data_IF_215708302475
#
_entry.id   IF_215708302475
#
_cell.length_a   1.000
_cell.length_b   1.000
_cell.length_c   1.000
_cell.angle_alpha   90.00
_cell.angle_beta   90.00
_cell.angle_gamma   90.00
#
_symmetry.space_group_name_H-M   'P 1'
#
loop_
_entity.id
_entity.type
_entity.pdbx_description
1 polymer ?
#
# COMPACT_ATOMS: atom_id res chain seq x y z
N UNK A 1 29.13 -20.04 28.43
CA UNK A 1 28.17 -19.07 27.56
C UNK A 1 28.48 -18.43 25.96
N UNK A 2 27.19 -19.41 25.51
CA UNK A 2 26.97 -19.81 23.44
C UNK A 2 26.52 -18.37 23.15
N UNK A 3 26.84 -17.74 22.70
CA UNK A 3 26.15 -16.79 22.25
C UNK A 3 25.47 -17.22 20.84
N UNK A 4 24.18 -17.43 20.95
CA UNK A 4 23.25 -18.15 19.66
C UNK A 4 23.30 -16.78 18.98
N UNK A 5 24.07 -16.97 17.97
CA UNK A 5 24.18 -16.17 16.30
C UNK A 5 23.15 -16.57 15.92
N UNK A 6 21.93 -15.73 16.23
CA UNK A 6 20.40 -16.07 15.42
C UNK A 6 21.20 -15.47 13.54
N UNK A 7 20.83 -16.48 12.62
CA UNK A 7 21.37 -16.61 11.30
C UNK A 7 19.89 -15.43 11.09
N UNK A 8 20.23 -14.49 10.05
CA UNK A 8 19.35 -13.12 9.63
C UNK A 8 18.21 -14.04 8.73
N UNK A 9 16.60 -13.70 9.31
CA UNK A 9 15.32 -14.54 8.60
C UNK A 9 15.92 -14.48 7.09
N UNK A 10 15.71 -15.79 6.43
CA UNK A 10 15.46 -15.90 5.27
C UNK A 10 14.39 -14.82 4.49
N UNK A 11 15.19 -14.13 3.50
CA UNK A 11 14.00 -13.13 2.63
C UNK A 11 12.52 -14.07 2.71
N UNK A 12 12.31 -15.23 2.19
CA UNK A 12 11.47 -15.84 2.15
C UNK A 12 10.72 -16.00 3.00
N UNK A 13 11.13 -16.04 4.27
CA UNK A 13 10.66 -15.97 5.87
C UNK A 13 10.21 -14.95 6.44
N UNK A 14 10.47 -13.82 6.01
CA UNK A 14 10.10 -12.17 6.21
C UNK A 14 8.85 -12.24 5.48
N UNK A 15 9.04 -12.22 4.06
CA UNK A 15 7.54 -12.47 3.44
C UNK A 15 6.38 -13.36 3.79
N UNK A 16 6.85 -14.52 4.00
CA UNK A 16 6.17 -15.90 4.64
C UNK A 16 5.60 -14.54 5.77
N UNK A 17 5.92 -14.28 6.72
CA UNK A 17 4.97 -13.39 7.91
C UNK A 17 4.37 -12.35 7.75
N UNK A 18 4.90 -11.41 6.73
CA UNK A 18 4.08 -10.28 6.53
C UNK A 18 2.95 -10.78 5.56
N UNK A 19 2.75 -11.71 4.72
CA UNK A 19 1.84 -12.02 3.85
C UNK A 19 0.71 -12.67 5.15
N UNK A 20 1.29 -13.65 6.11
CA UNK A 20 0.51 -14.18 6.73
C UNK A 20 -0.60 -12.97 7.79
N UNK A 21 0.58 -12.20 8.07
CA UNK A 21 -0.48 -10.81 8.66
C UNK A 21 -1.14 -10.27 8.04
N UNK A 22 -1.08 -10.36 6.17
CA UNK A 22 -2.49 -9.60 6.29
C UNK A 22 -3.37 -10.87 5.86
N UNK A 23 -3.43 -11.77 5.66
CA UNK A 23 -4.35 -12.93 5.11
C UNK A 23 -4.78 -13.67 6.63
N UNK A 24 -4.52 -13.29 7.74
CA UNK A 24 -5.03 -13.70 8.73
C UNK A 24 -5.38 -12.57 9.41
N UNK A 25 -4.87 -11.75 10.09
CA UNK A 25 -5.20 -10.40 10.80
C UNK A 25 -5.89 -9.56 9.76
N UNK A 26 -5.34 -8.84 8.87
CA UNK A 26 -6.16 -7.88 8.14
C UNK A 26 -7.52 -8.31 7.63
N UNK A 27 -7.16 -9.78 6.59
CA UNK A 27 -8.70 -10.31 6.35
C UNK A 27 -9.34 -10.45 7.31
N UNK A 28 -9.11 -11.75 8.08
CA UNK A 28 -9.86 -12.56 8.90
C UNK A 28 -9.96 -11.62 10.35
N UNK A 29 -9.18 -10.68 10.74
CA UNK A 29 -9.36 -9.97 12.01
C UNK A 29 -9.08 -11.43 13.05
N UNK A 30 -8.19 -11.66 12.60
CA UNK A 30 -7.40 -12.91 13.80
C UNK A 30 -6.80 -11.81 14.36
N UNK A 31 -6.79 -11.28 15.99
CA UNK A 31 -6.03 -10.56 16.67
C UNK A 31 -5.37 -11.28 17.44
N UNK A 32 -5.39 -13.11 17.70
CA UNK A 32 -4.69 -13.55 18.45
C UNK A 32 -3.25 -13.88 17.46
N UNK A 33 -3.19 -14.18 16.35
CA UNK A 33 -2.11 -14.00 15.46
C UNK A 33 -1.48 -12.29 14.89
N UNK A 34 -2.25 -11.88 15.18
CA UNK A 34 -2.00 -10.40 15.65
C UNK A 34 -0.53 -10.52 16.70
N UNK A 35 -1.24 -10.72 18.11
CA UNK A 35 -0.23 -10.34 19.21
C UNK A 35 0.79 -11.76 19.05
N UNK A 36 0.96 -12.86 18.35
CA UNK A 36 2.09 -13.52 17.90
C UNK A 36 2.68 -12.73 16.65
N UNK A 37 2.56 -12.05 15.90
CA UNK A 37 3.22 -11.84 14.58
C UNK A 37 3.88 -10.30 15.04
N UNK A 38 3.23 -9.73 15.87
CA UNK A 38 3.79 -7.82 16.22
C UNK A 38 4.62 -8.02 17.91
N UNK A 39 5.82 -7.73 17.50
CA UNK A 39 6.73 -7.34 18.71
C UNK A 39 5.79 -6.63 19.23
N UNK A 40 6.50 -6.76 20.48
CA UNK A 40 5.82 -6.05 21.95
C UNK A 40 6.65 -4.56 22.07
N UNK A 41 8.08 -4.34 21.33
CA UNK A 41 8.32 -3.57 21.14
C UNK A 41 8.29 -2.56 19.64
N UNK A 42 6.91 -2.90 19.14
CA UNK A 42 6.75 -2.51 17.53
C UNK A 42 6.66 -0.88 17.76
N UNK A 43 6.96 -0.41 16.74
CA UNK A 43 6.82 1.21 16.15
C UNK A 43 5.75 0.97 14.62
N UNK A 44 4.94 1.97 14.55
CA UNK A 44 4.18 2.30 13.33
C UNK A 44 4.80 3.78 13.07
N UNK A 45 5.44 4.11 12.41
CA UNK A 45 6.17 5.26 11.81
C UNK A 45 5.24 5.98 11.11
N UNK A 46 4.23 5.90 10.67
CA UNK A 46 3.31 6.25 9.79
C UNK A 46 1.80 6.18 10.70
N UNK A 47 1.97 6.17 11.84
CA UNK A 47 0.22 6.64 12.29
C UNK A 47 -0.96 7.49 11.69
N UNK A 48 -2.05 6.66 11.44
CA UNK A 48 -3.30 7.17 11.66
C UNK A 48 -3.31 8.18 12.12
N UNK A 49 -4.37 9.24 11.96
CA UNK A 49 -4.75 10.14 12.95
C UNK A 49 -5.04 9.67 14.21
N UNK A 50 -5.40 10.11 15.56
CA UNK A 50 -5.88 9.50 16.79
C UNK A 50 -5.41 7.87 16.93
N UNK A 51 -4.30 7.74 16.46
CA UNK A 51 -3.86 6.24 16.93
C UNK A 51 -2.57 6.57 17.45
N UNK A 52 -2.48 5.58 18.21
CA UNK A 52 -0.51 5.42 18.96
C UNK A 52 0.23 4.95 17.93
N UNK A 53 1.76 4.83 18.20
CA UNK A 53 2.43 4.75 17.39
C UNK A 53 2.69 3.35 17.69
N UNK A 54 2.03 2.94 18.45
CA UNK A 54 3.13 1.08 19.07
C UNK A 54 1.93 0.13 17.98
N UNK A 55 1.88 -1.14 18.76
CA UNK A 55 1.23 -2.12 18.93
C UNK A 55 -0.27 -2.00 19.34
N UNK A 56 -0.78 -1.29 20.31
CA UNK A 56 -1.76 -1.29 20.90
C UNK A 56 -2.51 0.16 19.63
N UNK A 57 -2.18 1.11 19.18
CA UNK A 57 -3.09 1.81 18.32
C UNK A 57 -3.14 1.09 17.16
N UNK A 58 -2.04 -0.03 16.41
CA UNK A 58 -2.49 -0.70 14.87
C UNK A 58 -3.40 -1.62 15.25
N UNK A 59 -3.75 -2.30 16.51
CA UNK A 59 -5.05 -3.24 17.04
C UNK A 59 -5.93 -2.37 17.09
N UNK A 60 -5.94 -0.93 17.76
CA UNK A 60 -7.13 -0.07 17.95
C UNK A 60 -7.66 0.31 16.23
N UNK A 61 -6.56 0.48 15.09
CA UNK A 61 -6.94 1.25 13.62
C UNK A 61 -7.60 -0.16 13.38
N UNK A 62 -6.88 -1.36 13.21
CA UNK A 62 -8.01 -2.77 12.79
C UNK A 62 -9.34 -2.40 13.26
N UNK A 63 -9.46 -2.65 14.72
CA UNK A 63 -10.53 -3.02 15.15
C UNK A 63 -11.38 -2.47 14.60
N UNK A 64 -11.28 -0.97 14.47
CA UNK A 64 -12.05 0.51 14.12
C UNK A 64 -12.47 0.03 12.66
N UNK A 65 -11.33 -0.06 11.39
CA UNK A 65 -11.68 -0.55 10.04
C UNK A 65 -12.61 -1.41 10.12
N UNK A 66 -12.50 -2.52 10.75
CA UNK A 66 -13.39 -3.93 10.77
C UNK A 66 -14.65 -3.41 11.12
N UNK A 67 -15.45 -2.60 11.85
CA UNK A 67 -16.07 -2.28 12.82
C UNK A 67 -16.83 -1.28 11.38
N UNK A 68 -15.99 -0.54 10.59
CA UNK A 68 -17.09 0.20 9.85
C UNK A 68 -16.84 -0.50 8.27
N UNK A 69 -16.03 -0.85 8.09
CA UNK A 69 -16.03 -2.15 6.81
C UNK A 69 -15.45 -3.68 7.26
N UNK A 70 -17.09 -4.56 7.59
CA UNK A 70 -17.06 -6.00 8.42
C UNK A 70 -16.41 -6.89 7.12
N UNK A 71 -16.96 -6.67 6.37
CA UNK A 71 -15.86 -7.68 5.11
C UNK A 71 -14.53 -7.11 4.52
N UNK A 72 -14.08 -6.27 5.17
CA UNK A 72 -12.49 -5.14 4.70
C UNK A 72 -11.71 -6.57 4.40
N UNK A 73 -11.15 -6.85 3.45
CA UNK A 73 -9.40 -8.03 2.67
C UNK A 73 -8.74 -6.96 1.81
N UNK A 74 -7.71 -7.47 1.89
CA UNK A 74 -6.43 -7.19 0.92
C UNK A 74 -6.08 -8.23 -0.12
N UNK A 75 -6.22 -7.38 -1.24
CA UNK A 75 -5.66 -8.79 -2.19
C UNK A 75 -4.15 -8.27 -1.97
N UNK A 76 -3.33 -8.87 -2.11
CA UNK A 76 -1.36 -8.81 -2.06
C UNK A 76 -1.62 -8.68 -4.04
N UNK A 77 -0.88 -8.51 -4.27
CA UNK A 77 -0.60 -7.78 -5.50
C UNK A 77 1.06 -8.37 -6.00
N UNK A 78 2.01 -7.90 -4.93
CA UNK A 78 3.27 -8.35 -4.82
C UNK A 78 3.77 -7.87 -3.81
N UNK A 79 5.09 -8.80 -3.30
CA UNK A 79 5.84 -8.25 -2.45
C UNK A 79 7.61 -8.82 -2.48
N UNK A 80 7.87 -7.10 -2.45
CA UNK A 80 9.36 -7.34 -2.54
C UNK A 80 10.18 -7.16 -1.26
N UNK A 81 11.42 -7.80 -1.11
CA UNK A 81 12.17 -7.79 0.15
C UNK A 81 13.84 -7.32 0.24
N UNK A 82 14.11 -6.49 0.95
CA UNK A 82 15.21 -6.32 0.76
C UNK A 82 16.22 -6.35 2.63
N UNK A 83 16.87 -7.62 2.85
CA UNK A 83 16.86 -7.39 4.01
C UNK A 83 16.01 -8.19 5.26
N UNK A 84 15.60 -7.33 6.29
CA UNK A 84 14.54 -7.87 6.90
C UNK A 84 13.03 -6.86 6.38
N UNK A 85 13.48 -6.38 5.73
CA UNK A 85 12.43 -5.32 4.91
C UNK A 85 11.54 -6.00 3.79
N UNK A 86 9.90 -5.75 3.36
CA UNK A 86 9.16 -6.41 3.14
C UNK A 86 8.23 -5.04 2.78
N UNK A 87 8.05 -5.07 1.61
CA UNK A 87 7.57 -4.10 1.03
C UNK A 87 6.24 -4.63 0.32
N UNK A 88 4.93 -4.48 0.18
CA UNK A 88 4.15 -4.89 -0.07
C UNK A 88 2.87 -3.97 -0.74
N UNK A 89 2.78 -4.59 -1.93
CA UNK A 89 1.33 -3.33 -2.97
C UNK A 89 0.53 -4.25 -2.91
N UNK A 90 -0.62 -3.89 -2.51
CA UNK A 90 -2.05 -4.62 -2.32
C UNK A 90 -3.19 -3.61 -2.55
N UNK A 91 -4.43 -4.16 -3.02
CA UNK A 91 -5.33 -3.21 -2.71
C UNK A 91 -6.41 -3.79 -1.82
N UNK A 92 -7.25 -2.70 -0.82
CA UNK A 92 -7.73 -3.16 -0.13
C UNK A 92 -9.76 -2.70 -0.13
N UNK A 93 -10.23 -3.84 -0.28
CA UNK A 93 -11.72 -3.96 -0.69
C UNK A 93 -12.57 -3.89 0.85
N UNK A 94 -13.77 -3.41 0.34
CA UNK A 94 -14.87 -3.38 1.58
C UNK A 94 -16.31 -2.66 1.17
N UNK A 95 -17.24 -3.00 2.07
CA UNK A 95 -17.99 -2.48 1.75
C UNK A 95 -18.34 -1.59 3.47
N UNK A 96 -19.40 -0.45 3.72
CA UNK A 96 -19.15 0.88 4.43
C UNK A 96 -20.36 0.65 5.11
N UNK A 97 -20.21 -0.24 5.89
CA UNK A 97 -21.67 -0.30 6.76
C UNK A 97 -21.47 0.23 8.25
N UNK A 98 -20.20 0.62 8.83
CA UNK A 98 -20.12 0.79 9.45
C UNK A 98 -19.31 2.63 9.41
N UNK A 99 -19.58 3.66 10.94
CA UNK A 99 -18.60 5.29 10.93
C UNK A 99 -17.90 5.55 10.25
N UNK A 100 -17.16 6.15 9.81
CA UNK A 100 -16.07 6.14 9.49
C UNK A 100 -14.94 7.29 8.92
N UNK A 101 -14.57 8.28 9.71
CA UNK A 101 -13.68 9.08 9.44
C UNK A 101 -14.80 10.63 9.37
N UNK A 102 -16.02 10.44 9.87
CA UNK A 102 -17.24 11.62 9.78
C UNK A 102 -17.97 10.96 8.63
N UNK A 103 -18.37 9.90 8.19
CA UNK A 103 -18.95 9.82 7.36
C UNK A 103 -19.63 8.85 8.04
N UNK A 104 -21.06 8.81 7.86
CA UNK A 104 -22.25 7.67 7.93
C UNK A 104 -22.43 6.58 7.20
N UNK A 105 -22.59 5.16 7.52
CA UNK A 105 -22.86 3.91 6.39
C UNK A 105 -23.50 4.42 5.48
N UNK A 106 -22.92 4.10 4.17
CA UNK A 106 -23.34 4.61 3.13
C UNK A 106 -23.42 3.34 1.73
N UNK A 107 -23.70 2.56 2.96
CA UNK A 107 -23.29 0.76 1.90
C UNK A 107 -22.60 0.77 0.78
N UNK A 108 -21.91 1.81 0.10
CA UNK A 108 -21.29 1.59 -0.70
C UNK A 108 -19.89 0.13 -1.00
N UNK A 109 -19.60 0.05 -2.00
CA UNK A 109 -18.04 -1.22 -2.07
C UNK A 109 -17.43 -0.06 -2.42
N UNK A 110 -16.17 -0.35 -1.71
CA UNK A 110 -14.68 0.40 -1.63
C UNK A 110 -13.77 -0.41 -2.30
N UNK A 111 -12.36 -0.09 -2.92
CA UNK A 111 -11.11 -0.21 -3.18
C UNK A 111 -10.42 0.82 -3.15
N UNK A 112 -9.34 0.62 -2.66
CA UNK A 112 -8.09 1.21 -2.53
C UNK A 112 -6.54 0.90 -2.53
N UNK A 113 -5.68 1.32 -2.92
CA UNK A 113 -4.38 1.00 -2.91
C UNK A 113 -3.71 1.37 -2.23
N UNK A 114 -2.20 0.63 -1.54
CA UNK A 114 -1.36 0.82 -0.39
C UNK A 114 -0.33 0.25 -1.18
N UNK A 115 0.36 1.02 -0.45
CA UNK A 115 2.12 0.50 -0.25
C UNK A 115 2.22 0.36 1.20
N UNK A 116 2.85 -0.75 1.51
CA UNK A 116 3.81 -0.92 2.77
C UNK A 116 5.02 -1.80 3.02
N UNK A 117 5.92 -0.70 3.83
CA UNK A 117 7.22 -1.82 4.48
C UNK A 117 6.86 -2.24 5.92
N UNK A 118 7.11 -2.88 6.25
CA UNK A 118 7.42 -3.94 7.18
C UNK A 118 8.27 -4.66 7.93
N UNK A 119 9.26 -4.39 9.04
CA UNK A 119 10.38 -4.97 9.13
C UNK A 119 10.22 -5.96 9.97
N UNK A 120 10.88 -7.08 9.42
CA UNK A 120 10.73 -8.49 10.26
C UNK A 120 11.89 -8.99 10.85
N UNK A 121 11.41 -8.92 12.16
CA UNK A 121 13.09 -9.43 13.26
C UNK A 121 12.89 -11.00 14.15
N UNK A 122 13.45 -11.92 13.93
CA UNK A 122 13.52 -12.93 15.01
C UNK A 122 12.45 -13.27 14.82
N UNK A 123 11.32 -13.68 13.28
CA UNK A 123 10.03 -13.94 12.65
C UNK A 123 8.74 -12.73 13.68
N UNK A 124 8.64 -11.85 13.84
CA UNK A 124 8.18 -10.78 14.38
C UNK A 124 8.33 -9.50 13.47
N UNK A 125 7.15 -8.58 13.07
CA UNK A 125 7.37 -7.70 12.80
C UNK A 125 7.56 -6.42 13.74
N UNK A 126 8.40 -5.72 13.46
CA UNK A 126 9.00 -4.28 14.43
C UNK A 126 8.78 -3.54 13.85
N UNK A 127 8.71 -3.33 12.76
CA UNK A 127 8.41 -1.58 12.34
C UNK A 127 7.34 -1.40 11.55
N UNK A 128 6.85 -0.59 11.01
CA UNK A 128 5.86 -0.20 9.75
C UNK A 128 5.69 1.12 9.41
N UNK A 129 5.72 1.51 7.93
CA UNK A 129 5.72 2.52 7.51
C UNK A 129 4.48 1.85 6.00
N UNK A 130 3.83 2.78 5.64
CA UNK A 130 2.53 3.02 4.91
C UNK A 130 1.75 3.91 4.55
N UNK A 131 1.59 3.95 3.07
CA UNK A 131 0.56 4.53 2.34
C UNK A 131 -0.24 4.38 1.59
N UNK A 132 -1.74 4.58 2.04
CA UNK A 132 -2.65 4.03 1.36
C UNK A 132 -3.16 5.39 0.98
N UNK A 133 -4.36 5.01 -0.34
CA UNK A 133 -4.84 6.86 -1.31
C UNK A 133 -6.05 6.13 -0.69
N UNK A 134 -6.05 7.24 0.74
CA UNK A 134 -6.82 7.23 1.60
C UNK A 134 -8.18 8.24 0.86
N UNK A 135 -7.71 9.21 0.62
CA UNK A 135 -8.71 10.61 -0.70
C UNK A 135 -9.48 9.62 -1.40
N UNK A 136 -9.15 8.52 -1.97
CA UNK A 136 -9.68 7.77 -3.56
C UNK A 136 -10.92 7.17 -2.22
N UNK A 137 -10.37 6.36 -1.16
CA UNK A 137 -12.08 6.25 -0.29
C UNK A 137 -12.66 6.77 0.40
N UNK A 138 -12.04 7.98 0.80
CA UNK A 138 -13.19 9.15 1.00
C UNK A 138 -13.84 9.81 0.16
N UNK A 139 -13.51 9.74 -0.93
CA UNK A 139 -14.56 10.38 -2.31
C UNK A 139 -15.50 8.69 -2.71
N UNK A 140 -15.37 7.88 -2.51
CA UNK A 140 -16.16 6.90 -2.91
C UNK A 140 -17.51 6.44 -1.70
N UNK A 141 -16.80 6.95 -0.79
CA UNK A 141 -17.64 7.07 0.54
C UNK A 141 -18.32 8.36 1.14
N UNK A 142 -18.46 9.28 -0.10
CA UNK A 142 -18.71 10.39 -0.22
C UNK A 142 -18.52 11.66 0.88
N UNK A 143 -17.13 11.20 1.86
CA UNK A 143 -16.93 11.85 2.45
C UNK A 143 -16.15 13.30 2.34
N UNK A 144 -15.43 13.42 0.87
CA UNK A 144 -14.47 14.22 0.42
C UNK A 144 -15.20 14.67 -1.18
N UNK A 145 -15.15 15.59 -1.41
CA UNK A 145 -15.36 16.29 -3.07
C UNK A 145 -14.64 17.09 -3.27
N UNK A 146 -13.80 17.25 -4.63
CA UNK A 146 -13.60 18.00 -4.79
C UNK A 146 -13.73 19.09 -4.75
N UNK A 147 -13.28 20.72 -5.02
CA UNK A 147 -13.44 22.04 -5.36
C UNK A 147 -13.71 21.78 -6.56
N UNK A 148 -15.15 22.52 -7.45
CA UNK A 148 -15.09 22.88 -8.89
C UNK A 148 -13.86 23.46 -9.03
N UNK A 149 -13.42 22.75 -10.06
CA UNK A 149 -12.27 23.72 -11.15
C UNK A 149 -12.20 25.24 -11.62
N UNK A 150 -11.30 25.73 -10.33
CA UNK A 150 -11.58 27.49 -10.81
C UNK A 150 -11.33 27.83 -12.18
N UNK A 151 -12.35 28.10 -12.90
CA UNK A 151 -12.21 28.64 -14.53
C UNK A 151 -11.02 29.06 -15.05
N UNK A 152 -10.51 28.25 -16.09
CA UNK A 152 -9.10 28.26 -16.71
C UNK A 152 -7.52 27.46 -15.81
N UNK A 153 -7.81 26.92 -14.51
CA UNK A 153 -6.55 26.31 -14.07
C UNK A 153 -6.02 24.92 -15.10
N UNK A 154 -6.73 24.28 -15.93
CA UNK A 154 -6.11 23.03 -16.29
C UNK A 154 -7.03 23.27 -18.23
N UNK A 155 -5.70 22.74 -19.20
CA UNK A 155 -6.54 22.86 -20.13
C UNK A 155 -7.69 21.68 -20.31
N UNK A 156 -8.09 21.65 -20.82
CA UNK A 156 -9.08 20.47 -21.32
C UNK A 156 -8.23 19.44 -21.54
N UNK A 157 -8.31 18.16 -20.92
CA UNK A 157 -7.14 17.10 -21.57
C UNK A 157 -8.01 17.04 -23.24
N UNK A 158 -6.88 16.88 -23.78
CA UNK A 158 -7.22 15.97 -25.43
C UNK A 158 -8.11 15.64 -25.33
N UNK A 159 -9.02 15.59 -26.02
CA UNK A 159 -9.55 14.50 -26.32
C UNK A 159 -9.16 13.35 -27.70
N UNK A 160 -9.28 12.27 -27.04
CA UNK A 160 -8.35 11.33 -28.12
C UNK A 160 -9.45 11.40 -29.23
N UNK A 161 -9.39 11.87 -30.38
CA UNK A 161 -9.85 11.74 -31.67
C UNK A 161 -9.31 10.23 -32.50
N UNK A 162 -10.64 9.43 -31.80
CA UNK A 162 -10.39 7.89 -32.39
C UNK A 162 -9.68 7.67 -33.62
N UNK A 163 -8.41 7.16 -33.81
CA UNK A 163 -7.83 7.42 -34.90
C UNK A 163 -7.91 5.91 -34.58
N UNK A 164 -8.95 5.46 -35.93
CA UNK A 164 -8.80 4.37 -36.48
C UNK A 164 -7.68 3.56 -36.92
N UNK A 165 -6.73 2.60 -35.99
CA UNK A 165 -5.49 2.24 -36.71
C UNK A 165 -5.96 1.28 -37.17
N UNK A 166 -5.55 1.98 -38.36
CA UNK A 166 -5.26 0.97 -39.81
C UNK A 166 -3.44 0.41 -39.85
N UNK A 167 -3.56 -0.58 -40.01
CA UNK A 167 -2.83 -1.99 -40.20
C UNK A 167 -1.64 -1.64 -41.14
N UNK A 168 -0.31 -1.15 -41.35
CA UNK A 168 0.57 -1.13 -42.32
C UNK A 168 0.85 -2.59 -42.48
N UNK A 169 0.70 -3.26 -43.54
CA UNK A 169 1.36 -4.43 -43.86
C UNK A 169 2.54 -3.89 -44.43
N UNK A 170 3.78 -3.93 -44.15
CA UNK A 170 4.87 -3.43 -44.48
C UNK A 170 6.10 -4.71 -44.33
N UNK A 171 7.03 -5.20 -44.46
CA UNK A 171 7.96 -6.13 -44.55
C UNK A 171 9.20 -5.45 -43.81
N UNK A 172 10.24 -6.40 -42.96
CA UNK A 172 10.67 -5.56 -41.86
C UNK A 172 12.29 -5.77 -43.29
N UNK A 173 12.49 -4.18 -43.25
CA UNK A 173 13.50 -3.77 -43.59
C UNK A 173 14.73 -3.80 -42.32
N UNK A 174 15.88 -4.51 -42.56
CA UNK A 174 17.14 -4.10 -41.45
C UNK A 174 17.52 -3.22 -41.94
N UNK A 175 17.84 -2.25 -40.78
CA UNK A 175 19.58 -1.37 -40.56
C UNK A 175 18.78 -0.01 -40.08
N UNK A 176 18.61 0.34 -38.91
CA UNK A 176 18.48 1.35 -38.13
C UNK A 176 19.44 1.17 -36.34
N UNK A 177 20.96 1.02 -36.57
CA UNK A 177 21.35 1.46 -35.42
C UNK A 177 21.38 2.68 -35.02
N UNK A 178 20.29 3.15 -34.06
CA UNK A 178 20.79 4.83 -33.33
C UNK A 178 21.43 4.48 -31.95
N UNK A 179 22.27 4.70 -32.07
CA UNK A 179 23.90 5.33 -31.23
C UNK A 179 22.80 6.14 -29.87
N UNK A 180 22.36 5.45 -28.60
CA UNK A 180 21.67 6.33 -27.67
C UNK A 180 22.60 6.17 -26.61
N UNK A 181 23.48 7.52 -26.74
CA UNK A 181 24.38 7.61 -25.49
C UNK A 181 23.98 8.47 -24.27
N UNK A 182 24.31 7.45 -23.43
CA UNK A 182 23.16 8.18 -21.72
C UNK A 182 24.22 9.94 -21.46
N UNK A 183 23.41 10.41 -21.47
CA UNK A 183 23.52 12.00 -20.81
C UNK A 183 23.18 11.58 -19.49
N UNK A 184 24.56 11.65 -18.65
CA UNK A 184 24.62 11.52 -17.28
C UNK A 184 24.13 12.77 -16.78
N UNK A 185 23.09 12.75 -15.74
CA UNK A 185 22.71 13.81 -15.14
C UNK A 185 23.10 13.70 -13.82
N UNK A 186 23.91 15.10 -14.08
CA UNK A 186 25.01 15.26 -12.69
C UNK A 186 24.32 16.68 -11.74
N UNK A 187 23.55 16.02 -10.33
CA UNK A 187 22.90 15.86 -8.92
C UNK A 187 24.22 17.13 -8.60
N UNK A 188 24.01 18.30 -8.21
CA UNK A 188 24.48 19.19 -7.87
C UNK A 188 24.04 19.47 -6.30
N UNK A 189 24.54 19.36 -5.01
CA UNK A 189 24.08 19.49 -3.82
C UNK A 189 24.62 20.58 -3.62
N UNK A 190 23.66 21.80 -3.71
CA UNK A 190 23.84 23.44 -3.04
C UNK A 190 23.51 23.18 -1.69
N UNK A 191 24.60 24.41 -1.19
CA UNK A 191 25.20 24.48 0.31
C UNK A 191 24.49 24.58 1.35
#
# INVERSE_FOLDING_TARGET
MKTRTSSPPLIDDAKAVVRRSTEEVQNRGNFDVFEELFADDFVDHTPQPDTTPDKAGVRKLYSYIRAAFPDFHAEIHWQLADGDRVTTHKTYHGTHEGYFLGVAPTHRQIHFETVDVMRVQNGKITDHWGVGNLLSLMQQIGGWTPPAPAEGTFPPRPQSTGSTRQTPTTTPDHNFLVSLTPQAIQWQPEV
#
